data_IF_466165149475
#
_entry.id   IF_466165149475
#
_cell.length_a   1.000
_cell.length_b   1.000
_cell.length_c   1.000
_cell.angle_alpha   90.00
_cell.angle_beta   90.00
_cell.angle_gamma   90.00
#
_symmetry.space_group_name_H-M   'P 1'
#
loop_
_entity.id
_entity.type
_entity.pdbx_description
1 polymer ?
#
# COMPACT_ATOMS: atom_id res chain seq x y z
N UNK A 1 2.22 -12.87 6.26
CA UNK A 1 3.99 -12.87 7.12
C UNK A 1 4.87 -12.83 5.70
N UNK A 2 5.86 -12.07 5.82
CA UNK A 2 7.08 -12.18 4.70
C UNK A 2 7.69 -13.29 4.81
N UNK A 3 8.02 -14.12 3.71
CA UNK A 3 9.00 -15.23 3.63
C UNK A 3 10.22 -14.64 3.06
N UNK A 4 11.40 -13.98 3.44
CA UNK A 4 12.82 -12.89 3.42
C UNK A 4 13.31 -14.46 2.54
N UNK A 5 13.67 -14.54 1.00
CA UNK A 5 14.47 -15.54 0.54
C UNK A 5 15.79 -15.08 0.54
N UNK A 6 16.31 -13.66 0.89
CA UNK A 6 17.42 -13.19 0.56
C UNK A 6 17.70 -12.66 2.30
N UNK A 7 16.81 -12.74 3.20
CA UNK A 7 16.85 -12.00 4.36
C UNK A 7 15.85 -10.65 4.42
N UNK A 8 15.97 -10.32 5.66
CA UNK A 8 14.94 -8.88 6.21
C UNK A 8 15.91 -7.83 5.61
N UNK A 9 15.61 -6.73 4.76
CA UNK A 9 16.31 -5.70 4.19
C UNK A 9 16.25 -4.39 5.80
N UNK A 10 17.74 -4.42 6.03
CA UNK A 10 17.08 -3.59 7.23
C UNK A 10 17.09 -2.37 7.29
N UNK A 11 17.59 -1.84 6.01
CA UNK A 11 16.96 -0.29 5.98
C UNK A 11 15.42 -0.28 5.54
N UNK A 12 14.88 -1.51 5.23
CA UNK A 12 13.41 -0.76 5.06
C UNK A 12 12.30 -0.89 6.63
N UNK A 13 12.16 0.44 6.32
CA UNK A 13 10.59 0.45 7.26
C UNK A 13 9.86 -0.39 7.09
N UNK A 14 9.04 -0.68 8.36
CA UNK A 14 8.03 -1.84 8.46
C UNK A 14 6.38 -0.95 8.11
N UNK A 15 6.50 0.30 8.19
CA UNK A 15 5.57 0.85 7.13
C UNK A 15 5.38 1.35 6.05
N UNK A 16 6.67 0.48 5.30
CA UNK A 16 6.10 0.24 3.54
C UNK A 16 6.40 -1.08 3.21
N UNK A 17 6.49 -2.11 4.08
CA UNK A 17 6.17 -3.15 3.73
C UNK A 17 5.24 -3.26 2.58
N UNK A 18 4.05 -2.94 2.44
CA UNK A 18 3.04 -2.41 1.29
C UNK A 18 3.75 -2.60 0.44
N UNK A 19 5.09 -2.13 -0.10
CA UNK A 19 5.66 -2.23 -1.44
C UNK A 19 6.20 -3.68 -1.91
N UNK A 20 5.99 -4.63 -1.06
CA UNK A 20 6.41 -5.98 -1.10
C UNK A 20 5.36 -6.92 -0.91
N UNK A 21 3.96 -6.45 -0.63
CA UNK A 21 2.87 -7.37 -0.74
C UNK A 21 2.29 -7.68 0.72
N UNK A 22 3.20 -7.41 1.67
CA UNK A 22 2.80 -7.71 3.15
C UNK A 22 2.53 -6.69 4.04
N UNK A 23 1.48 -7.61 5.11
CA UNK A 23 1.43 -6.71 6.76
C UNK A 23 2.29 -5.91 6.73
N UNK A 24 1.79 -4.12 6.85
CA UNK A 24 2.78 -3.43 7.37
C UNK A 24 2.41 -2.96 9.11
N UNK A 25 3.20 -1.89 9.27
CA UNK A 25 3.10 -1.16 10.52
C UNK A 25 1.95 -0.06 10.01
N UNK A 26 0.57 -0.11 10.79
CA UNK A 26 -0.41 0.81 10.91
C UNK A 26 -1.62 -0.30 9.79
N UNK A 27 -1.38 -1.45 9.12
CA UNK A 27 -2.51 -2.35 8.54
C UNK A 27 -3.22 -2.89 9.78
N UNK A 28 -4.64 -3.08 9.07
CA UNK A 28 -5.55 -3.59 10.31
C UNK A 28 -6.68 -2.56 10.88
N UNK A 29 -7.90 -2.87 11.31
CA UNK A 29 -8.69 -2.31 11.92
C UNK A 29 -8.24 -1.20 12.71
N UNK A 30 -8.18 0.02 12.70
CA UNK A 30 -7.46 1.12 13.56
C UNK A 30 -6.29 1.04 13.58
N UNK A 31 -5.55 0.37 12.49
CA UNK A 31 -4.04 0.57 12.55
C UNK A 31 -3.22 -0.98 13.32
N UNK A 32 -4.09 -1.55 13.82
CA UNK A 32 -3.92 -2.95 14.39
C UNK A 32 -3.67 -4.18 13.92
N UNK A 33 -2.69 -4.94 13.21
CA UNK A 33 -2.67 -6.18 12.45
C UNK A 33 -3.15 -7.26 13.26
N UNK A 34 -3.44 -7.46 15.21
CA UNK A 34 -3.32 -8.49 15.83
C UNK A 34 -4.90 -8.19 15.60
N UNK A 35 -5.87 -7.24 15.06
CA UNK A 35 -6.69 -6.94 15.47
C UNK A 35 -7.57 -7.85 14.19
N UNK A 36 -9.20 -8.42 14.29
CA UNK A 36 -9.68 -9.08 13.14
C UNK A 36 -11.19 -7.96 12.99
N UNK A 37 -10.98 -7.51 11.74
CA UNK A 37 -12.34 -6.67 11.58
C UNK A 37 -12.40 -6.15 10.24
N UNK A 38 -13.32 -5.36 10.06
CA UNK A 38 -13.31 -4.29 8.35
C UNK A 38 -12.51 -4.12 7.92
N UNK A 39 -11.60 -3.27 7.07
CA UNK A 39 -10.62 -2.89 6.42
C UNK A 39 -10.99 -2.83 4.53
N UNK A 40 -10.57 -1.58 4.31
CA UNK A 40 -10.79 -1.79 2.77
C UNK A 40 -10.55 -2.24 2.19
N UNK A 41 -9.02 -2.81 2.07
CA UNK A 41 -8.78 -4.41 0.87
C UNK A 41 -7.93 -4.69 1.97
N UNK A 42 -7.77 -6.40 1.45
CA UNK A 42 -6.14 -6.74 2.45
C UNK A 42 -5.18 -7.24 0.72
N UNK A 43 -4.32 -7.72 0.84
CA UNK A 43 -3.28 -8.30 0.13
C UNK A 43 -4.10 -9.32 -1.08
N UNK A 44 -3.96 -9.41 -2.87
CA UNK A 44 -3.84 -10.26 -3.65
C UNK A 44 -3.51 -11.32 -3.16
N UNK A 45 -2.50 -11.95 -2.51
CA UNK A 45 -1.95 -12.75 -1.77
C UNK A 45 -2.38 -13.80 -1.06
N UNK A 46 -3.60 -13.01 -0.44
CA UNK A 46 -4.49 -13.44 0.56
C UNK A 46 -5.38 -13.10 0.82
N UNK A 47 -6.98 -13.08 -0.49
CA UNK A 47 -8.08 -12.48 -0.24
C UNK A 47 -8.47 -13.08 -1.17
N UNK A 48 -9.93 -13.57 -0.62
CA UNK A 48 -11.07 -14.13 -1.45
C UNK A 48 -12.64 -13.32 -1.53
N UNK A 49 -13.29 -13.63 -2.55
CA UNK A 49 -14.23 -13.06 -2.32
C UNK A 49 -15.86 -14.22 -2.75
N UNK A 50 -17.06 -13.90 -2.18
CA UNK A 50 -17.63 -14.70 -2.63
C UNK A 50 -18.14 -14.65 -4.07
N UNK A 51 -18.41 -15.94 -4.60
CA UNK A 51 -18.60 -16.31 -5.97
C UNK A 51 -19.53 -14.76 -6.32
N UNK A 52 -20.63 -14.80 -5.99
CA UNK A 52 -22.03 -14.73 -7.00
C UNK A 52 -21.14 -12.30 -6.77
N UNK A 53 -20.59 -12.32 -5.63
CA UNK A 53 -20.30 -10.64 -5.29
C UNK A 53 -19.45 -10.81 -6.09
N UNK A 54 -17.93 -11.53 -6.51
CA UNK A 54 -17.30 -11.38 -7.83
C UNK A 54 -17.73 -11.14 -9.11
N UNK A 55 -18.65 -11.55 -9.29
CA UNK A 55 -19.20 -11.92 -10.66
C UNK A 55 -20.35 -10.61 -10.79
N UNK A 56 -20.73 -10.01 -9.92
CA UNK A 56 -21.75 -9.10 -9.99
C UNK A 56 -20.75 -7.67 -10.27
N UNK A 57 -19.82 -8.23 -9.19
CA UNK A 57 -18.81 -6.52 -9.72
C UNK A 57 -18.18 -6.75 -10.76
N UNK A 58 -17.80 -7.75 -11.63
CA UNK A 58 -17.63 -7.88 -13.20
C UNK A 58 -16.51 -8.63 -13.04
N UNK A 59 -15.59 -8.84 -11.83
CA UNK A 59 -13.99 -8.94 -11.64
C UNK A 59 -12.79 -8.51 -11.87
N UNK A 60 -11.77 -8.87 -11.31
CA UNK A 60 -10.55 -7.42 -12.11
C UNK A 60 -11.11 -7.20 -13.18
N UNK A 61 -10.55 -5.60 -12.90
CA UNK A 61 -10.47 -5.36 -14.43
C UNK A 61 -8.91 -5.38 -14.36
N UNK A 62 -9.08 -5.64 -16.27
CA UNK A 62 -8.35 -5.85 -16.99
C UNK A 62 -7.12 -4.41 -17.16
N UNK A 63 -7.43 -3.35 -17.27
CA UNK A 63 -6.96 -2.19 -17.38
C UNK A 63 -6.24 -1.73 -16.47
N UNK A 64 -6.51 -2.56 -14.58
CA UNK A 64 -5.79 -1.81 -13.31
C UNK A 64 -5.09 -2.86 -12.97
N UNK A 65 -4.07 -2.26 -12.31
CA UNK A 65 -3.24 -3.87 -11.58
C UNK A 65 -1.87 -4.09 -12.31
N UNK A 66 -1.62 -3.79 -13.79
CA UNK A 66 -0.96 -3.84 -14.58
C UNK A 66 -0.15 -3.07 -14.99
N UNK A 67 0.98 -3.43 -15.99
CA UNK A 67 1.99 -2.34 -16.85
C UNK A 67 0.90 -2.29 -18.46
N UNK A 68 0.48 -1.07 -18.28
CA UNK A 68 -0.22 -0.83 -19.65
C UNK A 68 0.93 0.81 -20.54
N UNK A 69 1.37 -0.03 -21.20
CA UNK A 69 2.70 0.98 -21.87
C UNK A 69 3.52 0.90 -21.03
N UNK A 70 4.08 2.18 -20.90
CA UNK A 70 4.82 2.98 -20.06
C UNK A 70 4.41 2.98 -18.66
N UNK A 71 3.19 3.21 -18.28
CA UNK A 71 2.53 3.43 -17.22
C UNK A 71 2.05 2.29 -16.56
N UNK A 72 3.13 2.04 -15.32
CA UNK A 72 2.08 1.16 -14.22
C UNK A 72 1.16 1.07 -13.17
N UNK A 73 -0.17 0.73 -13.27
CA UNK A 73 -1.19 0.94 -12.47
C UNK A 73 -1.19 -0.42 -11.57
N UNK A 74 -1.37 -0.19 -10.19
CA UNK A 74 -1.39 -0.94 -9.06
C UNK A 74 -2.50 -0.56 -8.38
N UNK A 75 -2.76 -1.90 -7.60
CA UNK A 75 -4.03 -2.46 -7.04
C UNK A 75 -5.09 -2.90 -8.39
N UNK A 76 -4.87 -3.80 -8.47
CA UNK A 76 -6.51 -4.48 -9.06
C UNK A 76 -6.95 -4.99 -8.25
N UNK A 77 -6.53 -5.61 -6.88
CA UNK A 77 -7.64 -5.71 -5.35
C UNK A 77 -8.39 -5.07 -4.92
N UNK A 78 -7.31 -3.85 -5.17
CA UNK A 78 -8.33 -2.04 -4.01
C UNK A 78 -8.89 -1.62 -5.23
N UNK A 79 -9.13 -1.84 -6.33
CA UNK A 79 -9.71 -1.43 -7.43
C UNK A 79 -11.39 -2.11 -7.18
N UNK A 80 -11.08 -3.36 -7.23
CA UNK A 80 -12.35 -4.13 -6.90
C UNK A 80 -12.94 -4.28 -5.22
N UNK A 81 -12.26 -3.88 -4.73
CA UNK A 81 -12.75 -3.61 -2.96
C UNK A 81 -13.69 -2.22 -3.02
N UNK A 82 -12.82 -1.07 -3.84
CA UNK A 82 -13.24 0.19 -3.78
C UNK A 82 -14.77 -0.33 -4.28
N UNK A 83 -15.01 -0.74 -5.66
CA UNK A 83 -16.17 -0.80 -6.58
C UNK A 83 -17.42 -1.70 -5.38
N UNK A 84 -16.66 -2.57 -4.43
CA UNK A 84 -17.28 -3.57 -3.42
C UNK A 84 -17.96 -2.23 -2.63
N UNK A 85 -17.02 -1.39 -1.71
CA UNK A 85 -17.53 -0.60 -0.88
C UNK A 85 -18.50 0.84 -1.82
N UNK A 86 -18.35 1.02 -2.75
CA UNK A 86 -19.55 1.85 -3.71
C UNK A 86 -21.13 0.99 -3.90
N UNK A 87 -20.51 -0.50 -4.17
CA UNK A 87 -21.75 -0.94 -4.08
C UNK A 87 -23.10 -1.37 -2.89
N UNK A 88 -22.06 -1.72 -1.98
CA UNK A 88 -22.47 -2.43 -0.56
C UNK A 88 -22.08 -2.00 0.79
N UNK A 89 -21.59 -0.81 0.39
CA UNK A 89 -20.99 -0.19 1.43
C UNK A 89 -20.70 -0.91 2.58
N UNK A 90 -19.34 -1.75 2.55
CA UNK A 90 -19.13 -2.90 2.67
C UNK A 90 -17.22 -3.34 2.27
N UNK A 91 -16.81 -2.95 3.02
CA UNK A 91 -14.67 -3.41 3.05
C UNK A 91 -14.71 -4.85 2.86
N UNK A 92 -13.60 -5.19 3.04
CA UNK A 92 -13.32 -7.00 3.16
C UNK A 92 -13.21 -6.87 4.97
N UNK A 93 -13.34 -8.48 5.08
CA UNK A 93 -12.60 -8.79 6.43
C UNK A 93 -11.80 -9.43 6.68
N UNK A 94 -10.99 -8.49 7.74
CA UNK A 94 -9.04 -8.82 7.90
C UNK A 94 -9.62 -10.09 8.92
N UNK A 95 -8.85 -11.37 8.72
CA UNK A 95 -8.75 -12.31 9.98
C UNK A 95 -7.10 -12.34 10.21
N UNK A 96 -6.80 -12.04 11.45
CA UNK A 96 -5.38 -12.45 11.83
C UNK A 96 -4.89 -13.95 11.23
N UNK A 97 -5.72 -14.50 11.83
CA UNK A 97 -5.56 -15.53 12.13
C UNK A 97 -5.25 -17.04 10.44
N UNK A 98 -5.64 -15.98 9.52
CA UNK A 98 -5.60 -16.28 8.28
C UNK A 98 -4.51 -16.17 7.62
N UNK A 99 -3.54 -17.02 7.85
CA UNK A 99 -2.12 -16.60 7.74
C UNK A 99 -1.63 -17.01 6.55
N UNK A 100 -0.58 -16.71 5.20
CA UNK A 100 -0.07 -17.06 4.31
C UNK A 100 1.66 -16.32 4.56
N UNK A 101 2.75 -17.27 4.18
CA UNK A 101 3.63 -16.95 3.99
C UNK A 101 3.92 -16.78 2.63
N UNK A 102 4.23 -15.19 2.22
CA UNK A 102 4.57 -14.34 1.20
C UNK A 102 6.02 -14.70 0.82
N UNK A 103 6.20 -15.25 -0.33
CA UNK A 103 7.51 -15.32 -0.76
C UNK A 103 7.86 -14.34 -1.14
N UNK A 104 9.29 -13.20 -0.75
CA UNK A 104 9.91 -12.65 -0.88
C UNK A 104 11.41 -12.35 -1.32
N UNK A 105 11.08 -12.46 -2.99
CA UNK A 105 12.00 -12.45 -3.79
C UNK A 105 13.15 -11.58 -3.49
N UNK A 106 14.95 -12.03 -3.68
CA UNK A 106 15.89 -10.91 -3.84
C UNK A 106 15.74 -9.78 -4.27
N UNK A 107 15.27 -10.05 -5.56
CA UNK A 107 14.91 -8.72 -6.49
C UNK A 107 14.11 -7.52 -5.66
N UNK A 108 12.87 -8.19 -4.65
CA UNK A 108 12.03 -7.09 -3.82
C UNK A 108 12.59 -7.03 -2.81
N UNK A 109 13.65 -6.70 -2.78
CA UNK A 109 14.62 -6.41 -1.13
C UNK A 109 15.87 -4.94 -2.29
N UNK A 110 15.87 -4.86 -3.44
CA UNK A 110 16.71 -3.93 -3.92
C UNK A 110 16.12 -2.80 -3.96
N UNK A 111 17.19 -1.61 -3.50
CA UNK A 111 16.92 -0.34 -3.54
C UNK A 111 16.10 0.23 -4.15
N UNK A 112 16.66 0.07 -5.45
CA UNK A 112 16.43 0.76 -7.08
C UNK A 112 14.87 0.36 -7.65
N UNK A 113 14.77 -0.96 -6.93
CA UNK A 113 13.56 -1.81 -7.28
C UNK A 113 12.06 -1.32 -6.38
N UNK A 114 12.90 -1.19 -5.33
CA UNK A 114 11.75 -0.18 -4.33
C UNK A 114 11.08 1.03 -4.36
N UNK A 115 12.55 2.00 -4.82
CA UNK A 115 12.08 3.29 -5.35
C UNK A 115 11.40 3.38 -6.50
N UNK A 116 11.86 2.13 -7.56
CA UNK A 116 10.73 2.32 -8.95
C UNK A 116 9.32 2.29 -8.22
N UNK A 117 9.17 1.13 -7.49
CA UNK A 117 7.86 0.59 -6.70
C UNK A 117 7.10 1.72 -6.21
N UNK A 118 7.70 2.53 -5.71
CA UNK A 118 7.19 3.82 -4.41
C UNK A 118 6.71 4.44 -5.41
N UNK A 119 7.38 4.96 -6.75
CA UNK A 119 7.04 5.93 -7.78
C UNK A 119 5.84 5.35 -8.62
N UNK A 120 5.57 4.58 -8.56
CA UNK A 120 4.76 3.80 -9.27
C UNK A 120 3.09 3.86 -8.83
N UNK A 121 3.48 3.46 -7.28
CA UNK A 121 2.68 3.75 -6.10
C UNK A 121 1.94 5.18 -6.01
N UNK A 122 2.60 6.02 -5.77
CA UNK A 122 2.02 7.38 -5.70
C UNK A 122 1.42 7.66 -7.22
N UNK A 123 1.83 7.57 -8.27
CA UNK A 123 1.32 7.38 -9.47
C UNK A 123 -0.35 6.86 -9.64
N UNK A 124 -0.25 5.27 -9.60
CA UNK A 124 -1.27 4.34 -9.34
C UNK A 124 -2.08 5.39 -8.38
N UNK A 125 -1.64 5.64 -7.00
CA UNK A 125 -2.99 6.27 -6.11
C UNK A 125 -3.45 7.51 -6.92
N UNK A 126 -2.76 8.34 -7.99
CA UNK A 126 -3.85 9.54 -7.96
C UNK A 126 -4.94 9.05 -10.06
N UNK A 127 -3.95 7.96 -10.25
CA UNK A 127 -5.06 7.65 -11.30
C UNK A 127 -6.56 6.50 -10.74
N UNK A 128 -6.13 6.17 -9.63
CA UNK A 128 -7.49 5.37 -8.44
C UNK A 128 -7.99 6.39 -8.42
N UNK A 129 -8.48 7.72 -7.88
CA UNK A 129 -8.83 9.36 -6.89
C UNK A 129 -9.84 9.26 -8.71
N UNK A 130 -9.02 8.99 -9.75
CA UNK A 130 -9.90 9.94 -10.99
C UNK A 130 -10.69 8.60 -12.08
N UNK A 131 -10.32 7.42 -11.64
CA UNK A 131 -10.87 6.47 -11.94
C UNK A 131 -11.81 5.71 -10.83
N UNK A 132 -11.84 5.85 -9.96
CA UNK A 132 -12.49 5.09 -8.65
C UNK A 132 -12.71 6.53 -7.51
N UNK A 133 -14.24 6.78 -7.47
CA UNK A 133 -14.73 7.75 -6.07
C UNK A 133 -14.70 7.76 -4.84
N UNK A 134 -14.86 6.52 -4.87
CA UNK A 134 -14.01 6.06 -3.16
C UNK A 134 -12.95 6.00 -2.73
N UNK A 135 -11.97 6.72 -3.29
CA UNK A 135 -10.49 5.75 -3.24
C UNK A 135 -9.12 6.97 -1.83
N UNK A 136 -9.80 7.67 -1.60
CA UNK A 136 -9.20 9.19 -0.85
C UNK A 136 -8.87 9.26 0.90
N UNK A 137 -9.46 7.84 1.31
CA UNK A 137 -9.71 8.42 2.90
C UNK A 137 -8.08 7.43 3.85
N UNK A 138 -8.14 6.30 3.44
CA UNK A 138 -7.13 5.48 3.88
C UNK A 138 -5.26 6.37 3.89
N UNK A 139 -5.39 6.76 2.69
CA UNK A 139 -3.82 6.96 2.32
C UNK A 139 -3.44 8.46 2.96
N UNK A 140 -4.48 9.33 3.28
CA UNK A 140 -4.29 10.56 4.36
C UNK A 140 -4.55 10.30 5.78
N UNK A 141 -4.91 9.54 5.73
CA UNK A 141 -4.63 8.55 7.10
C UNK A 141 -3.92 8.13 7.50
N UNK A 142 -3.21 7.11 6.66
CA UNK A 142 -1.68 6.72 6.82
C UNK A 142 -0.76 7.70 6.63
N UNK A 143 -0.56 8.79 5.73
CA UNK A 143 0.17 9.94 6.26
C UNK A 143 0.37 10.83 7.12
N UNK A 144 -1.13 11.15 8.12
CA UNK A 144 -1.11 11.16 8.90
C UNK A 144 -0.55 10.65 9.97
N UNK A 145 -0.58 9.69 10.25
CA UNK A 145 0.14 8.71 11.12
C UNK A 145 1.44 8.49 11.27
N UNK A 146 2.22 8.25 9.99
CA UNK A 146 3.44 8.33 9.72
C UNK A 146 4.30 9.64 9.99
N UNK A 147 3.44 10.70 9.57
CA UNK A 147 3.95 12.38 10.09
C UNK A 147 3.57 12.34 11.87
N UNK A 148 2.33 12.34 12.37
CA UNK A 148 2.52 12.67 13.35
C UNK A 148 2.41 11.19 15.11
N UNK A 149 3.07 10.02 14.55
CA UNK A 149 3.31 9.37 15.04
C UNK A 149 4.88 8.63 14.73
N UNK A 150 4.62 7.88 13.69
CA UNK A 150 5.84 6.76 14.00
C UNK A 150 6.94 7.56 13.53
N UNK A 151 6.94 8.73 12.99
CA UNK A 151 7.95 9.62 12.37
C UNK A 151 9.02 10.15 13.91
N UNK A 152 7.68 10.80 14.63
CA UNK A 152 8.48 11.57 16.18
C UNK A 152 8.92 9.78 16.95
N UNK A 153 8.36 8.81 16.60
CA UNK A 153 8.52 7.70 18.02
C UNK A 153 9.95 7.45 17.07
N UNK A 154 10.15 6.91 15.60
CA UNK A 154 11.81 6.84 14.71
C UNK A 154 12.00 7.26 15.78
N UNK A 155 12.54 8.98 15.54
CA UNK A 155 12.96 10.47 16.05
C UNK A 155 13.87 9.73 17.21
N UNK A 156 12.99 9.50 18.09
CA UNK A 156 12.76 9.72 19.91
C UNK A 156 14.00 8.26 19.94
N UNK A 157 13.66 7.04 19.38
CA UNK A 157 14.13 5.91 19.43
C UNK A 157 15.73 5.81 18.88
N UNK A 158 15.58 6.81 17.84
CA UNK A 158 17.20 6.88 17.31
C UNK A 158 17.66 7.60 18.00
N UNK A 159 17.58 8.78 18.73
CA UNK A 159 18.58 9.34 19.84
C UNK A 159 18.20 8.63 20.70
N UNK A 160 17.24 7.88 21.06
CA UNK A 160 17.69 7.19 23.04
C UNK A 160 18.80 5.88 22.43
N UNK A 161 18.98 5.20 21.57
CA UNK A 161 19.50 4.11 21.09
C UNK A 161 19.82 4.38 19.81
N UNK A 162 20.90 4.95 19.35
CA UNK A 162 21.45 4.90 18.11
C UNK A 162 22.15 3.69 17.57
N UNK A 163 21.61 3.76 16.11
CA UNK A 163 21.71 2.55 15.34
C UNK A 163 21.84 2.90 13.97
N UNK A 164 22.78 1.82 13.14
CA UNK A 164 23.16 2.24 11.42
C UNK A 164 21.23 1.79 11.05
N UNK A 165 20.86 0.70 11.34
CA UNK A 165 20.02 0.42 10.99
C UNK A 165 18.85 1.25 11.47
N UNK A 166 18.28 1.85 12.61
CA UNK A 166 17.13 2.81 12.79
C UNK A 166 17.46 3.94 12.25
N UNK A 167 18.82 4.20 11.89
CA UNK A 167 19.42 5.89 10.83
C UNK A 167 18.68 5.34 9.27
N UNK A 168 19.52 4.11 8.74
CA UNK A 168 19.09 3.80 7.70
C UNK A 168 17.12 3.46 7.49
N UNK A 169 16.75 3.24 8.10
CA UNK A 169 14.91 3.10 7.94
C UNK A 169 14.45 4.71 8.21
N UNK A 170 15.27 5.65 8.89
CA UNK A 170 14.36 6.91 8.98
C UNK A 170 14.88 7.60 7.94
N UNK A 171 16.06 7.43 7.23
CA UNK A 171 16.43 8.23 5.77
C UNK A 171 15.46 7.10 4.70
N UNK A 172 15.52 5.85 4.92
CA UNK A 172 14.35 5.48 3.77
C UNK A 172 12.98 5.60 3.53
N UNK A 173 12.38 5.72 5.18
CA UNK A 173 10.85 6.12 5.26
C UNK A 173 10.71 7.33 4.50
N UNK A 174 11.58 8.96 4.92
CA UNK A 174 12.07 10.00 3.96
C UNK A 174 12.11 9.79 2.51
N UNK A 175 12.87 9.20 1.74
CA UNK A 175 13.51 8.75 0.61
C UNK A 175 11.40 8.26 0.06
N UNK A 176 11.57 6.86 0.58
CA UNK A 176 10.33 6.28 -0.17
C UNK A 176 8.95 7.27 -0.16
N UNK A 177 8.51 8.20 0.83
CA UNK A 177 7.87 9.12 1.34
C UNK A 177 8.03 10.08 0.08
N UNK A 178 9.00 10.61 0.06
CA UNK A 178 8.91 11.73 -1.20
C UNK A 178 9.25 11.09 -2.44
N UNK A 179 9.34 10.03 -3.23
CA UNK A 179 9.21 9.68 -4.31
C UNK A 179 7.90 9.00 -4.43
N UNK A 180 7.41 8.27 -3.32
CA UNK A 180 5.41 8.06 -3.68
C UNK A 180 5.04 9.34 -4.03
N UNK A 181 5.53 10.56 -2.97
CA UNK A 181 4.89 12.12 -3.49
C UNK A 181 5.11 12.71 -5.21
N UNK A 182 6.05 12.01 -5.25
CA UNK A 182 7.20 12.19 -6.68
C UNK A 182 6.00 11.49 -7.77
N UNK A 183 5.65 10.37 -7.66
CA UNK A 183 4.48 9.66 -8.31
C UNK A 183 3.30 10.16 -8.32
N UNK A 184 3.05 10.51 -7.81
CA UNK A 184 1.93 10.99 -7.40
C UNK A 184 1.57 12.59 -7.73
N UNK A 185 2.63 13.42 -7.96
CA UNK A 185 2.51 14.58 -8.54
C UNK A 185 2.92 14.85 -10.25
N UNK A 186 3.58 13.32 -10.39
CA UNK A 186 3.39 12.82 -11.78
C UNK A 186 2.27 12.73 -13.05
N UNK A 187 1.44 11.32 -11.83
CA UNK A 187 0.30 11.47 -11.60
C UNK A 187 -0.84 12.31 -12.04
N UNK A 188 -0.55 14.09 -11.57
CA UNK A 188 -1.46 14.85 -12.02
C UNK A 188 -1.43 15.41 -13.05
N UNK A 189 0.06 15.03 -13.76
CA UNK A 189 -0.08 15.37 -15.57
C UNK A 189 -0.81 14.53 -16.02
N UNK A 190 -1.29 13.10 -16.05
CA UNK A 190 -1.40 12.13 -17.04
C UNK A 190 -3.04 12.00 -15.90
N UNK A 191 -3.74 12.21 -15.06
CA UNK A 191 -4.70 12.44 -14.80
C UNK A 191 -5.11 13.36 -14.08
N UNK A 192 -5.25 14.59 -15.24
CA UNK A 192 -6.05 15.90 -14.22
C UNK A 192 -7.28 15.87 -13.75
N UNK A 193 -7.04 16.84 -12.67
CA UNK A 193 -8.90 16.66 -11.88
C UNK A 193 -9.54 16.74 -12.68
N UNK A 194 -10.56 16.34 -12.48
CA UNK A 194 -11.86 16.41 -13.11
C UNK A 194 -12.97 17.80 -12.61
N UNK A 195 -12.88 18.44 -13.45
CA UNK A 195 -13.55 19.57 -13.64
C UNK A 195 -15.55 19.67 -13.36
N UNK A 196 -15.68 19.74 -11.53
CA UNK A 196 -17.48 19.87 -11.44
C UNK A 196 -17.86 20.49 -12.25
N UNK A 197 -18.49 20.24 -13.09
CA UNK A 197 -19.47 21.17 -14.10
C UNK A 197 -20.87 21.70 -12.92
#
# INVERSE_FOLDING_TARGET
TPEWVAGRPAFLPAEFYWLVGVTHRGFGPGGDCDVAGEVRNTFGSNISFRRETFLELGGFDTDIGGRQGDANLQGGETELCARLHSEYDSGVYYDPEATVAHKVFDYRTDPRWLLDRAFWQGYSKRGMEVLVDASTGEESDFLGSLLGEFLPERLRGLLAAPSREKASQLLMLGLLTAVVGAGYCYGLTKYPPRVRE
#
